data_IF_564568841318
#
_entry.id   IF_564568841318
#
_cell.length_a   1.000
_cell.length_b   1.000
_cell.length_c   1.000
_cell.angle_alpha   90.00
_cell.angle_beta   90.00
_cell.angle_gamma   90.00
#
_symmetry.space_group_name_H-M   'P 1'
#
loop_
_entity.id
_entity.type
_entity.pdbx_description
1 polymer ?
#
# COMPACT_ATOMS: atom_id res chain seq x y z
N UNK A 1 -14.37 8.70 6.09
CA UNK A 1 -12.86 9.00 6.65
C UNK A 1 -11.75 8.46 5.13
N UNK A 2 -11.59 6.99 5.59
CA UNK A 2 -10.73 6.55 4.63
C UNK A 2 -11.15 6.40 3.55
N UNK A 3 -12.41 5.86 3.16
CA UNK A 3 -12.74 5.38 1.95
C UNK A 3 -12.71 6.45 0.75
N UNK A 4 -13.31 7.68 1.45
CA UNK A 4 -13.19 9.06 0.59
C UNK A 4 -11.64 9.64 0.54
N UNK A 5 -10.76 9.37 1.12
CA UNK A 5 -9.02 9.51 1.03
C UNK A 5 -8.37 8.34 -0.26
N UNK A 6 -9.22 7.13 -0.55
CA UNK A 6 -9.08 6.00 -0.85
C UNK A 6 -9.66 6.26 -2.50
N UNK A 7 -10.63 6.69 -2.68
CA UNK A 7 -11.55 7.60 -3.58
C UNK A 7 -10.68 8.78 -4.07
N UNK A 8 -10.50 9.61 -3.64
CA UNK A 8 -9.58 10.78 -3.89
C UNK A 8 -8.18 10.57 -4.56
N UNK A 9 -7.38 9.33 -3.82
CA UNK A 9 -6.26 8.76 -4.75
C UNK A 9 -6.49 8.14 -6.19
N UNK A 10 -7.32 7.09 -6.24
CA UNK A 10 -7.61 6.65 -7.07
C UNK A 10 -8.18 7.41 -7.80
N UNK A 11 -8.87 8.73 -8.01
CA UNK A 11 -9.21 9.29 -8.74
C UNK A 11 -8.19 10.74 -9.31
N UNK A 12 -7.09 10.37 -8.58
CA UNK A 12 -5.95 11.32 -8.75
C UNK A 12 -4.97 10.40 -9.72
N UNK A 13 -5.29 9.20 -9.77
CA UNK A 13 -4.54 7.88 -10.87
C UNK A 13 -3.15 7.77 -10.27
N UNK A 14 -3.35 7.99 -8.88
CA UNK A 14 -1.98 7.41 -8.32
C UNK A 14 -1.74 6.39 -8.52
N UNK A 15 -0.49 5.72 -7.84
CA UNK A 15 0.06 4.27 -7.94
C UNK A 15 0.33 4.27 -6.37
N UNK A 16 0.98 4.84 -5.73
CA UNK A 16 1.39 4.87 -4.96
C UNK A 16 1.20 6.06 -4.08
N UNK A 17 1.10 5.38 -2.37
CA UNK A 17 0.62 6.56 -1.49
C UNK A 17 1.85 6.43 -0.50
N UNK A 18 2.38 7.63 -0.29
CA UNK A 18 3.36 7.65 1.05
C UNK A 18 2.89 8.60 2.39
N UNK A 19 3.30 7.59 3.29
CA UNK A 19 3.17 8.95 4.67
C UNK A 19 4.60 8.46 5.69
N UNK A 20 4.16 8.74 6.70
CA UNK A 20 5.60 8.60 7.65
C UNK A 20 4.85 8.40 8.73
N UNK A 21 3.83 7.77 8.79
CA UNK A 21 2.98 6.88 9.94
C UNK A 21 2.72 5.49 9.49
N UNK A 22 3.15 4.71 10.19
CA UNK A 22 3.13 3.25 9.64
C UNK A 22 1.45 3.19 9.98
N UNK A 23 1.06 3.35 10.91
CA UNK A 23 -0.10 3.18 11.53
C UNK A 23 -1.28 3.67 10.33
N UNK A 24 -1.46 4.92 9.77
CA UNK A 24 -2.29 5.58 9.13
C UNK A 24 -2.06 4.61 7.69
N UNK A 25 -0.68 4.69 7.56
CA UNK A 25 -0.80 3.27 6.12
C UNK A 25 -1.11 1.88 6.09
N UNK A 26 -1.36 1.29 7.24
CA UNK A 26 -1.66 0.03 7.65
C UNK A 26 -3.09 0.05 7.34
N UNK A 27 -3.72 1.00 8.31
CA UNK A 27 -5.05 1.34 8.01
C UNK A 27 -5.88 1.32 6.32
N UNK A 28 -5.19 2.45 6.09
CA UNK A 28 -5.22 2.56 4.70
C UNK A 28 -5.15 1.30 3.73
N UNK A 29 -4.03 0.69 3.96
CA UNK A 29 -3.55 -0.43 2.89
C UNK A 29 -4.24 -1.35 2.93
N UNK A 30 -4.69 -1.96 4.57
CA UNK A 30 -5.61 -3.44 4.91
C UNK A 30 -7.31 -2.86 4.01
N UNK A 31 -7.61 -1.79 4.41
CA UNK A 31 -8.66 -1.38 3.92
C UNK A 31 -8.76 -1.42 2.24
N UNK A 32 -7.14 -0.93 1.28
CA UNK A 32 -7.46 -0.50 0.08
C UNK A 32 -7.73 -2.07 -0.89
N UNK A 33 -6.72 -3.10 0.28
CA UNK A 33 -6.84 -4.29 -0.04
C UNK A 33 -8.10 -5.11 0.13
N UNK A 34 -8.91 -5.10 0.86
CA UNK A 34 -10.39 -5.15 1.19
C UNK A 34 -11.28 -4.87 -0.10
N UNK A 35 -11.10 -3.34 -0.32
CA UNK A 35 -11.53 -2.93 -1.58
C UNK A 35 -10.98 -3.37 -3.23
N UNK A 36 -10.16 -4.19 -2.92
CA UNK A 36 -9.85 -4.19 -4.47
C UNK A 36 -8.59 -3.13 -5.21
N UNK A 37 -8.59 -2.19 -4.41
CA UNK A 37 -8.33 -1.05 -4.80
C UNK A 37 -6.91 -1.22 -5.87
N UNK A 38 -6.24 -0.18 -6.67
CA UNK A 38 -5.16 -0.43 -7.54
C UNK A 38 -3.88 0.34 -6.77
N UNK A 39 -3.93 0.63 -5.45
CA UNK A 39 -2.61 1.16 -5.00
C UNK A 39 -1.62 0.59 -3.71
N UNK A 40 -0.78 1.04 -4.04
CA UNK A 40 0.31 0.53 -2.98
C UNK A 40 0.67 1.77 -2.11
N UNK A 41 1.17 1.12 -0.99
CA UNK A 41 1.22 1.70 0.06
C UNK A 41 2.94 1.93 0.89
N UNK A 42 3.28 2.86 0.71
CA UNK A 42 4.92 2.49 1.16
C UNK A 42 5.22 3.68 2.27
N UNK A 43 6.20 3.39 2.92
CA UNK A 43 6.63 4.59 3.90
C UNK A 43 7.48 5.62 3.33
N UNK A 44 7.34 6.71 3.80
CA UNK A 44 8.29 7.32 3.39
C UNK A 44 9.67 7.38 3.59
N UNK A 45 10.46 7.04 4.57
CA UNK A 45 11.73 7.15 4.72
C UNK A 45 11.78 5.52 3.13
N UNK A 46 11.42 4.16 3.29
CA UNK A 46 11.75 3.77 1.66
C UNK A 46 11.76 4.19 0.81
N UNK A 47 11.05 5.80 0.17
CA UNK A 47 10.73 6.62 -1.01
C UNK A 47 12.42 7.27 -0.55
N UNK A 48 12.28 7.77 0.49
CA UNK A 48 13.88 8.52 0.34
C UNK A 48 14.71 7.55 0.16
N UNK A 49 15.37 6.82 0.36
CA UNK A 49 16.16 5.80 0.57
C UNK A 49 16.18 5.14 -0.52
N UNK A 50 15.25 4.92 -1.46
CA UNK A 50 15.48 4.15 -2.84
C UNK A 50 15.02 2.77 -2.49
N UNK A 51 14.47 2.62 -1.20
CA UNK A 51 14.75 0.89 -1.03
C UNK A 51 13.31 0.48 -1.30
N UNK A 52 12.81 0.96 -2.23
CA UNK A 52 11.27 0.17 -3.03
C UNK A 52 10.97 -1.03 -3.52
N UNK A 53 12.58 -1.87 -3.61
CA UNK A 53 12.26 -3.22 -3.70
C UNK A 53 11.74 -4.25 -2.78
N UNK A 54 11.38 -4.09 -1.80
CA UNK A 54 10.60 -4.58 -0.73
C UNK A 54 9.22 -4.87 -1.34
N UNK A 55 8.43 -5.50 -0.80
CA UNK A 55 6.60 -5.93 -1.47
C UNK A 55 6.30 -4.15 -0.21
N UNK A 56 4.88 -3.48 -0.85
CA UNK A 56 4.34 -2.61 -0.14
C UNK A 56 3.91 -3.08 0.97
N UNK A 57 3.39 -2.33 1.85
CA UNK A 57 2.46 -2.36 3.20
C UNK A 57 0.96 -3.31 2.89
N UNK A 58 0.91 -3.85 3.53
CA UNK A 58 -0.29 -5.54 3.33
C UNK A 58 -0.37 -6.40 1.77
N UNK A 59 1.12 -6.37 1.43
CA UNK A 59 0.73 -7.12 0.18
C UNK A 59 0.88 -8.61 0.69
N UNK A 60 -0.37 -8.82 0.14
CA UNK A 60 -0.68 -10.94 0.71
C UNK A 60 1.10 -11.24 0.17
N UNK A 61 1.65 -12.20 0.75
CA UNK A 61 2.31 -13.40 0.43
C UNK A 61 1.72 -14.25 -0.49
N UNK A 62 1.78 -14.08 -1.54
CA UNK A 62 1.24 -15.68 -2.81
C UNK A 62 1.90 -16.40 -1.80
N UNK A 63 1.06 -17.19 -0.79
CA UNK A 63 1.55 -18.53 -0.42
C UNK A 63 2.44 -19.28 -1.86
N UNK A 64 3.37 -19.37 -1.47
CA UNK A 64 4.33 -20.30 -2.57
C UNK A 64 3.92 -21.81 -2.14
N UNK A 65 2.67 -22.26 -2.77
CA UNK A 65 2.33 -23.68 -2.43
C UNK A 65 2.76 -24.24 -3.56
N UNK A 66 4.06 -24.63 -3.39
CA UNK A 66 4.85 -25.34 -4.57
C UNK A 66 6.13 -25.72 -4.79
N UNK A 67 6.13 -26.33 -3.49
CA UNK A 67 7.24 -28.06 -3.67
C UNK A 67 8.25 -27.75 -3.79
N UNK A 68 9.64 -28.39 -3.03
CA UNK A 68 10.87 -28.69 -3.54
C UNK A 68 12.36 -29.10 -2.30
#
# INVERSE_FOLDING_TARGET
MADRKLEAFVASGAQTVTALDLGCLLHLAGRARRRNLPLEFRHLAEVLAGCCDAPPIAASKDRDDGNG
#
